data_IF_696421357799
#
_entry.id   IF_696421357799
#
_cell.length_a   1.000
_cell.length_b   1.000
_cell.length_c   1.000
_cell.angle_alpha   90.00
_cell.angle_beta   90.00
_cell.angle_gamma   90.00
#
_symmetry.space_group_name_H-M   'P 1'
#
loop_
_entity.id
_entity.type
_entity.pdbx_description
1 polymer ?
#
# COMPACT_ATOMS: atom_id res chain seq x y z
N UNK A 1 -20.67 10.28 -35.10
CA UNK A 1 -19.28 9.70 -34.91
C UNK A 1 -19.59 9.33 -33.32
N UNK A 2 -19.79 8.16 -33.07
CA UNK A 2 -20.22 8.17 -32.01
C UNK A 2 -19.51 7.27 -31.20
N UNK A 3 -17.65 7.47 -30.93
CA UNK A 3 -16.72 7.30 -30.41
C UNK A 3 -15.84 8.25 -29.27
N UNK A 4 -16.51 7.84 -28.00
CA UNK A 4 -15.65 8.61 -27.12
C UNK A 4 -15.88 7.82 -25.65
N UNK A 5 -17.25 7.74 -25.37
CA UNK A 5 -18.02 7.04 -24.33
C UNK A 5 -17.23 5.80 -23.99
N UNK A 6 -17.19 4.93 -24.72
CA UNK A 6 -16.65 3.31 -24.46
C UNK A 6 -15.07 3.72 -23.71
N UNK A 7 -14.50 4.58 -24.38
CA UNK A 7 -12.55 4.74 -24.80
C UNK A 7 -13.00 5.59 -22.72
N UNK A 8 -12.98 6.21 -22.53
CA UNK A 8 -13.25 6.91 -20.72
C UNK A 8 -13.65 5.47 -19.79
N UNK A 9 -14.88 4.82 -19.93
CA UNK A 9 -15.28 3.83 -19.10
C UNK A 9 -14.20 2.87 -19.07
N UNK A 10 -13.61 2.40 -20.46
CA UNK A 10 -12.56 1.26 -20.33
C UNK A 10 -11.05 1.85 -19.63
N UNK A 11 -10.67 3.13 -19.75
CA UNK A 11 -9.53 3.43 -18.61
C UNK A 11 -9.53 3.69 -17.26
N UNK A 12 -10.91 4.33 -16.99
CA UNK A 12 -11.49 4.37 -15.69
C UNK A 12 -11.50 2.85 -15.27
N UNK A 13 -11.88 1.69 -15.57
CA UNK A 13 -11.94 0.20 -15.17
C UNK A 13 -10.19 -0.10 -14.57
N UNK A 14 -9.68 0.07 -15.82
CA UNK A 14 -8.50 -0.25 -15.36
C UNK A 14 -7.33 0.62 -14.36
N UNK A 15 -7.94 1.95 -14.19
CA UNK A 15 -7.52 2.81 -12.81
C UNK A 15 -8.04 2.13 -12.05
N UNK A 16 -9.43 1.73 -11.76
CA UNK A 16 -9.89 1.01 -10.69
C UNK A 16 -8.94 0.05 -9.91
N UNK A 17 -9.16 -1.47 -11.03
CA UNK A 17 -8.55 -2.54 -10.95
C UNK A 17 -7.13 -2.00 -10.44
N UNK A 18 -5.93 -1.30 -11.01
CA UNK A 18 -4.89 -0.85 -10.60
C UNK A 18 -4.40 -0.22 -8.88
N UNK A 19 -5.93 0.49 -8.90
CA UNK A 19 -5.91 0.99 -7.58
C UNK A 19 -5.66 -0.22 -6.18
N UNK A 20 -6.55 -0.97 -6.97
CA UNK A 20 -7.37 -2.79 -5.88
C UNK A 20 -6.17 -2.99 -5.70
N UNK A 21 -5.05 -4.13 -6.90
CA UNK A 21 -4.42 -4.54 -6.86
C UNK A 21 -3.32 -4.12 -6.27
N UNK A 22 -3.34 -2.60 -6.84
CA UNK A 22 -1.63 -2.42 -5.60
C UNK A 22 -2.21 -1.92 -3.74
N UNK A 23 -3.49 -1.53 -3.71
CA UNK A 23 -3.63 -1.82 -2.09
C UNK A 23 -3.56 -3.01 -1.80
N UNK A 24 -4.24 -4.07 -2.21
CA UNK A 24 -3.92 -5.03 -1.51
C UNK A 24 -2.50 -6.34 -1.50
N UNK A 25 -1.68 -5.55 -2.55
CA UNK A 25 0.01 -5.70 -2.30
C UNK A 25 0.47 -4.85 -1.09
N UNK A 26 0.45 -3.59 -0.98
CA UNK A 26 0.95 -3.41 0.05
C UNK A 26 0.01 -3.45 1.48
N UNK A 27 -1.16 -4.05 1.64
CA UNK A 27 -1.59 -4.54 2.76
C UNK A 27 -0.64 -5.80 3.28
N UNK A 28 -0.56 -6.85 2.34
CA UNK A 28 0.12 -8.38 2.45
C UNK A 28 1.75 -7.68 3.03
N UNK A 29 2.26 -6.42 1.77
CA UNK A 29 3.90 -6.15 2.83
C UNK A 29 3.51 -5.57 4.40
N UNK A 30 2.34 -4.87 4.50
CA UNK A 30 2.62 -4.44 6.08
C UNK A 30 2.47 -5.71 6.86
N UNK A 31 1.28 -6.55 6.32
CA UNK A 31 1.08 -7.72 7.39
C UNK A 31 2.65 -8.20 7.45
N UNK A 32 3.38 -8.63 6.49
CA UNK A 32 4.42 -9.47 6.80
C UNK A 32 5.28 -8.83 7.31
N UNK A 33 5.77 -7.20 7.61
CA UNK A 33 6.56 -6.58 8.19
C UNK A 33 6.17 -6.61 10.02
N UNK A 34 4.78 -6.27 9.92
CA UNK A 34 4.41 -6.23 11.47
C UNK A 34 4.51 -7.44 11.70
N UNK A 35 4.35 -8.86 11.06
CA UNK A 35 4.92 -10.31 11.63
C UNK A 35 6.42 -10.18 12.11
N UNK A 36 6.86 -10.16 10.79
CA UNK A 36 9.07 -10.09 11.39
C UNK A 36 8.87 -8.89 12.44
N UNK A 37 8.00 -7.69 13.00
CA UNK A 37 8.38 -6.89 13.65
C UNK A 37 8.41 -7.71 15.53
N UNK A 38 7.26 -8.25 15.00
CA UNK A 38 7.04 -8.96 16.25
C UNK A 38 7.45 -10.18 16.53
N UNK A 39 8.40 -11.26 15.43
CA UNK A 39 9.43 -11.91 15.76
C UNK A 39 10.50 -11.28 16.30
N UNK A 40 11.31 -10.18 16.06
CA UNK A 40 12.07 -9.30 16.56
C UNK A 40 11.93 -8.60 17.85
N UNK A 41 10.26 -8.43 18.29
CA UNK A 41 10.40 -8.40 19.71
C UNK A 41 10.35 -9.24 20.56
N UNK A 42 10.96 -10.91 20.10
CA UNK A 42 10.58 -11.58 21.04
C UNK A 42 12.31 -12.05 21.00
N UNK A 43 12.79 -11.42 20.10
CA UNK A 43 14.62 -12.12 20.33
C UNK A 43 15.08 -11.06 21.22
N UNK A 44 16.69 -11.13 21.56
CA UNK A 44 17.52 -10.42 22.42
C UNK A 44 17.32 -9.04 22.00
N UNK A 45 16.92 -8.23 22.50
CA UNK A 45 16.84 -6.26 22.29
C UNK A 45 18.11 -6.00 22.31
N UNK A 46 19.46 -6.52 22.88
CA UNK A 46 20.79 -6.02 22.83
C UNK A 46 21.56 -6.44 22.19
N UNK A 47 21.20 -7.31 20.86
CA UNK A 47 21.56 -7.89 20.08
C UNK A 47 21.31 -6.18 18.60
N UNK A 48 22.97 -6.05 18.19
CA UNK A 48 22.67 -4.70 17.46
C UNK A 48 22.69 -4.93 15.88
N UNK A 49 22.00 -6.94 15.46
CA UNK A 49 21.47 -7.01 14.13
C UNK A 49 20.23 -6.76 14.53
N UNK A 50 19.69 -7.01 15.64
CA UNK A 50 18.44 -7.33 15.87
C UNK A 50 17.39 -5.76 16.19
N UNK A 51 18.30 -4.83 16.69
CA UNK A 51 18.15 -3.41 16.84
C UNK A 51 18.08 -2.44 15.42
N UNK A 52 19.12 -2.92 14.29
CA UNK A 52 19.13 -2.70 13.36
C UNK A 52 18.10 -3.25 12.12
N UNK A 53 17.88 -4.35 12.50
CA UNK A 53 16.31 -5.11 11.49
C UNK A 53 15.41 -4.12 11.69
N UNK A 54 14.80 -4.14 13.17
CA UNK A 54 14.03 -3.50 13.96
C UNK A 54 14.09 -1.73 12.89
N UNK A 55 15.01 -1.42 13.13
CA UNK A 55 14.68 -0.27 12.99
C UNK A 55 14.99 0.12 11.10
N UNK A 56 15.32 -1.09 10.22
CA UNK A 56 14.84 -0.93 8.97
C UNK A 56 13.25 -1.31 8.49
N UNK A 57 13.14 -2.11 9.34
CA UNK A 57 11.48 -2.91 8.93
C UNK A 57 10.80 -1.83 9.45
N UNK A 58 10.82 -1.19 10.72
CA UNK A 58 9.96 0.15 11.20
C UNK A 58 10.05 1.08 9.72
N UNK A 59 11.06 1.80 9.22
CA UNK A 59 10.90 2.70 8.43
C UNK A 59 10.58 2.26 6.96
N UNK A 60 10.25 0.70 6.74
CA UNK A 60 9.81 0.35 5.41
C UNK A 60 8.08 0.28 5.94
N UNK A 61 7.93 -0.63 6.90
CA UNK A 61 6.01 -0.30 7.87
C UNK A 61 5.52 1.21 7.59
N UNK A 62 6.34 2.18 7.79
CA UNK A 62 6.35 3.83 7.72
C UNK A 62 5.82 4.15 6.54
N UNK A 63 7.02 3.54 5.34
CA UNK A 63 6.71 3.95 4.15
C UNK A 63 5.64 3.27 3.48
N UNK A 64 5.46 1.92 3.43
CA UNK A 64 4.08 1.55 2.90
C UNK A 64 2.74 1.84 3.62
N UNK A 65 2.59 2.29 4.73
CA UNK A 65 1.33 2.91 4.86
C UNK A 65 1.24 4.27 4.83
N UNK A 66 2.17 5.04 4.48
CA UNK A 66 2.22 6.42 3.88
C UNK A 66 1.13 6.38 2.85
N UNK A 67 1.77 5.28 1.37
CA UNK A 67 1.94 4.88 0.22
C UNK A 67 0.30 4.64 0.07
N UNK A 68 0.00 3.30 1.36
CA UNK A 68 -0.87 2.89 1.16
C UNK A 68 -1.97 4.41 1.57
N UNK A 69 -2.01 4.95 2.75
CA UNK A 69 -2.69 6.37 2.87
C UNK A 69 -2.86 7.40 1.73
N UNK A 70 -2.22 7.48 0.97
CA UNK A 70 -1.94 8.35 -0.52
C UNK A 70 -2.87 7.59 -2.09
N UNK A 71 -2.80 6.32 -1.89
CA UNK A 71 -3.74 5.27 -2.62
C UNK A 71 -4.82 5.71 -1.97
N UNK A 72 -5.45 5.64 -0.71
CA UNK A 72 -6.85 5.98 -0.22
C UNK A 72 -7.12 7.19 -0.59
N UNK A 73 -6.50 8.50 -0.81
CA UNK A 73 -6.46 9.57 -0.72
C UNK A 73 -7.22 9.71 -2.67
N UNK A 74 -7.00 8.91 -2.87
CA UNK A 74 -6.58 8.95 -4.62
C UNK A 74 -7.75 8.31 -5.28
N UNK A 75 -8.10 7.13 -4.40
CA UNK A 75 -9.28 6.28 -5.09
C UNK A 75 -10.87 7.33 -4.25
N UNK A 76 -10.33 8.07 -3.72
CA UNK A 76 -11.95 8.83 -2.57
C UNK A 76 -11.74 10.31 -3.56
N UNK A 77 -10.75 10.43 -4.74
CA UNK A 77 -10.89 11.43 -5.50
C UNK A 77 -11.49 10.95 -6.72
N UNK A 78 -11.42 9.97 -6.88
CA UNK A 78 -11.60 9.64 -8.22
C UNK A 78 -13.17 9.33 -8.45
N UNK A 79 -13.60 8.56 -7.27
CA UNK A 79 -15.14 8.07 -6.73
C UNK A 79 -16.02 9.59 -6.71
N UNK A 80 -15.26 10.69 -6.62
CA UNK A 80 -15.97 12.02 -6.21
C UNK A 80 -16.06 12.77 -7.59
N UNK A 81 -15.18 11.68 -9.04
CA UNK A 81 -15.23 12.48 -9.99
C UNK A 81 -16.14 12.07 -10.98
N UNK A 82 -16.54 10.95 -10.32
CA UNK A 82 -17.39 9.77 -11.47
C UNK A 82 -19.19 10.14 -10.30
N UNK A 83 -19.51 10.62 -10.07
CA UNK A 83 -20.47 11.01 -8.92
C UNK A 83 -21.13 12.36 -9.78
#
# INVERSE_FOLDING_TARGET
>A
MSKDLSDVSENINIDQKLIEEGTEQLRNEIEILETWLNELSKSDENDTEVIAARKSYNDMLRSRKEMLSSLAKQSNLQAVITE
#
